data_IF_126385546024
#
_entry.id   IF_126385546024
#
_cell.length_a   1.000
_cell.length_b   1.000
_cell.length_c   1.000
_cell.angle_alpha   90.00
_cell.angle_beta   90.00
_cell.angle_gamma   90.00
#
_symmetry.space_group_name_H-M   'P 1'
#
loop_
_entity.id
_entity.type
_entity.pdbx_description
1 polymer ?
#
# COMPACT_ATOMS: atom_id res chain seq x y z
N UNK A 1 11.54 -18.44 5.44
CA UNK A 1 10.65 -18.24 4.09
C UNK A 1 9.58 -18.12 4.42
N UNK A 2 8.84 -19.21 5.03
CA UNK A 2 7.35 -19.11 6.17
C UNK A 2 6.90 -17.96 6.67
N UNK A 3 7.91 -17.07 7.22
CA UNK A 3 7.73 -16.15 7.93
C UNK A 3 7.18 -14.74 7.23
N UNK A 4 8.14 -14.48 5.97
CA UNK A 4 8.37 -13.53 5.06
C UNK A 4 7.32 -13.83 4.27
N UNK A 5 6.75 -15.24 3.93
CA UNK A 5 5.46 -14.75 3.21
C UNK A 5 4.05 -14.39 4.20
N UNK A 6 4.28 -15.28 5.55
CA UNK A 6 2.78 -14.45 6.26
C UNK A 6 3.13 -13.02 6.69
N UNK A 7 4.22 -12.84 6.66
CA UNK A 7 4.16 -10.96 6.80
C UNK A 7 3.74 -10.19 5.83
N UNK A 8 4.20 -10.37 4.67
CA UNK A 8 3.93 -10.29 3.44
C UNK A 8 2.17 -10.36 3.10
N UNK A 9 1.20 -11.36 3.48
CA UNK A 9 0.14 -11.17 3.40
C UNK A 9 -0.76 -10.45 4.11
N UNK A 10 0.16 -10.10 5.87
CA UNK A 10 -0.50 -9.36 6.64
C UNK A 10 -0.27 -7.85 6.00
N UNK A 11 0.86 -7.18 5.55
CA UNK A 11 1.01 -5.89 4.65
C UNK A 11 -0.24 -6.35 3.68
N UNK A 12 -0.22 -7.08 2.46
CA UNK A 12 -1.20 -6.58 1.22
C UNK A 12 -2.34 -6.60 2.00
N UNK A 13 -3.07 -7.10 3.46
CA UNK A 13 -4.21 -7.12 3.47
C UNK A 13 -4.08 -5.32 4.23
N UNK A 14 -3.60 -5.17 5.01
CA UNK A 14 -3.39 -3.95 6.00
C UNK A 14 -3.49 -2.81 4.33
N UNK A 15 -3.14 -3.08 3.46
CA UNK A 15 -2.95 -1.99 2.55
C UNK A 15 -4.47 -1.67 1.46
N UNK A 16 -5.20 -2.85 1.43
CA UNK A 16 -6.47 -3.43 0.81
C UNK A 16 -7.31 -2.42 1.68
N UNK A 17 -7.23 -2.61 3.45
CA UNK A 17 -8.01 -1.92 4.48
C UNK A 17 -7.25 -0.07 3.97
N UNK A 18 -6.00 0.12 3.86
CA UNK A 18 -6.10 1.61 3.91
C UNK A 18 -6.92 2.24 2.36
N UNK A 19 -6.56 1.49 1.15
CA UNK A 19 -7.13 1.87 0.16
C UNK A 19 -9.11 1.83 0.09
N UNK A 20 -9.42 0.92 0.49
CA UNK A 20 -10.92 0.28 0.24
C UNK A 20 -11.14 1.19 1.58
N UNK A 21 -10.81 0.91 2.80
CA UNK A 21 -11.42 1.56 4.08
C UNK A 21 -10.92 -0.40 4.78
N UNK A 22 -11.28 -0.29 6.09
CA UNK A 22 -11.08 -1.10 6.80
C UNK A 22 -12.43 -2.39 6.53
N UNK A 23 -12.67 -3.54 6.55
CA UNK A 23 -13.47 -4.56 6.50
C UNK A 23 -14.51 -4.01 5.56
N UNK A 24 -13.99 -2.92 4.79
CA UNK A 24 -15.23 -3.18 3.13
C UNK A 24 -15.18 -3.93 2.66
N UNK A 25 -13.69 -4.87 2.06
CA UNK A 25 -13.46 -5.64 0.92
C UNK A 25 -13.64 -7.22 2.06
N UNK A 26 -15.06 -7.84 1.87
CA UNK A 26 -15.30 -8.79 2.80
C UNK A 26 -14.17 -9.91 2.58
N UNK A 27 -13.80 -10.77 2.10
CA UNK A 27 -12.31 -11.66 2.06
C UNK A 27 -10.98 -11.33 2.41
N UNK A 28 -11.14 -9.98 2.47
CA UNK A 28 -9.72 -9.23 2.78
C UNK A 28 -9.28 -10.07 4.30
N UNK A 29 -8.52 -11.13 4.64
CA UNK A 29 -7.65 -11.44 5.12
C UNK A 29 -6.60 -12.45 4.90
N UNK A 30 -5.38 -11.98 5.73
CA UNK A 30 -4.40 -12.86 5.22
C UNK A 30 -3.83 -13.74 4.86
N UNK A 31 -4.75 -15.11 4.93
CA UNK A 31 -5.25 -16.35 4.57
C UNK A 31 -5.56 -16.49 3.17
N UNK A 32 -6.83 -15.05 2.68
CA UNK A 32 -6.69 -15.38 1.45
C UNK A 32 -6.43 -14.43 0.42
N UNK A 33 -4.79 -14.06 1.09
CA UNK A 33 -3.88 -13.19 -0.02
C UNK A 33 -3.39 -14.42 -0.83
N UNK A 34 -3.47 -14.42 -2.45
CA UNK A 34 -2.85 -15.27 -3.23
C UNK A 34 -1.73 -14.06 -3.84
N UNK A 35 -1.30 -15.00 -5.32
CA UNK A 35 0.07 -14.08 -5.80
C UNK A 35 -1.20 -13.32 -7.02
N UNK A 36 -2.39 -13.22 -7.27
CA UNK A 36 -3.35 -12.76 -7.96
C UNK A 36 -3.41 -11.20 -7.20
N UNK A 37 -3.96 -11.69 -6.35
CA UNK A 37 -4.61 -10.42 -5.08
C UNK A 37 -3.44 -9.52 -4.80
N UNK A 38 -1.85 -10.11 -4.70
CA UNK A 38 -0.86 -9.25 -5.15
C UNK A 38 -0.56 -9.02 -5.84
N UNK A 39 -0.97 -9.36 -7.42
CA UNK A 39 -0.82 -8.66 -8.33
C UNK A 39 -1.74 -7.33 -8.93
N UNK A 40 -2.79 -7.60 -8.37
CA UNK A 40 -4.24 -6.52 -8.29
C UNK A 40 -3.78 -4.93 -7.22
N UNK A 41 -3.19 -5.73 -6.10
CA UNK A 41 -3.03 -4.53 -5.43
C UNK A 41 -1.79 -4.12 -5.52
N UNK A 42 -0.44 -4.49 -6.67
CA UNK A 42 1.06 -3.69 -6.74
C UNK A 42 -0.40 -2.74 -8.04
N UNK A 43 -0.71 -3.05 -8.63
CA UNK A 43 -1.47 -2.25 -9.72
C UNK A 43 -2.10 -0.80 -9.49
N UNK A 44 -3.22 -1.37 -8.57
CA UNK A 44 -3.72 -0.33 -7.74
C UNK A 44 -2.29 0.79 -7.13
N UNK A 45 -1.22 0.11 -6.08
CA UNK A 45 -0.70 1.18 -5.67
C UNK A 45 0.20 1.72 -6.96
N UNK A 46 0.55 1.51 -7.39
CA UNK A 46 1.35 1.92 -8.82
C UNK A 46 0.17 2.89 -9.75
N UNK A 47 -0.59 2.54 -9.59
CA UNK A 47 -1.94 3.75 -10.30
C UNK A 47 -1.85 5.00 -9.15
N UNK A 48 -2.19 4.67 -8.03
CA UNK A 48 -1.73 5.82 -6.82
C UNK A 48 -0.80 6.11 -6.79
N UNK A 49 0.58 5.94 -6.84
CA UNK A 49 1.93 6.64 -7.22
C UNK A 49 1.55 7.30 -8.39
N UNK A 50 1.23 6.89 -9.43
CA UNK A 50 1.31 7.58 -10.71
C UNK A 50 0.14 8.85 -10.96
N UNK A 51 -0.81 8.84 -10.08
CA UNK A 51 -2.05 9.74 -10.08
C UNK A 51 -1.09 10.85 -9.22
N UNK A 52 -0.83 10.90 -8.22
CA UNK A 52 -0.31 11.45 -7.22
C UNK A 52 0.95 11.83 -7.59
N UNK A 53 2.12 11.40 -8.64
CA UNK A 53 3.45 11.81 -8.41
C UNK A 53 3.86 13.60 -8.69
N UNK A 54 2.57 14.01 -9.91
CA UNK A 54 2.81 15.19 -9.79
C UNK A 54 2.24 16.37 -8.53
N UNK A 55 1.67 15.92 -7.61
CA UNK A 55 1.21 16.31 -6.13
C UNK A 55 2.59 16.39 -5.02
N UNK A 56 3.41 15.21 -5.61
CA UNK A 56 4.85 15.21 -4.30
C UNK A 56 5.75 16.40 -4.42
N UNK A 57 5.73 17.06 -5.67
CA UNK A 57 6.20 18.97 -5.35
C UNK A 57 6.40 19.41 -3.77
N UNK A 58 5.15 19.06 -3.13
CA UNK A 58 4.64 19.95 -2.29
C UNK A 58 4.89 19.19 -0.62
N UNK A 59 5.18 17.74 -0.56
CA UNK A 59 5.37 16.79 0.64
C UNK A 59 6.89 15.83 0.76
N UNK A 60 7.54 16.80 1.42
CA UNK A 60 9.16 15.71 1.40
C UNK A 60 8.68 14.25 2.26
N UNK A 61 7.38 14.27 3.08
CA UNK A 61 7.19 12.76 3.62
C UNK A 61 6.99 11.89 2.47
N UNK A 62 6.72 12.46 1.41
CA UNK A 62 6.41 11.13 0.40
C UNK A 62 7.17 10.74 -0.54
N UNK A 63 8.16 11.57 -0.41
CA UNK A 63 9.71 11.14 -1.46
C UNK A 63 9.93 9.61 -1.55
N UNK A 64 9.56 8.75 -0.18
CA UNK A 64 9.91 7.64 -0.32
C UNK A 64 9.05 6.29 -1.04
N UNK A 65 8.09 6.76 -0.87
CA UNK A 65 7.24 6.11 -2.08
C UNK A 65 7.53 6.11 -3.41
N UNK A 66 7.76 7.28 -4.07
CA UNK A 66 8.14 7.62 -5.30
C UNK A 66 9.18 7.05 -5.41
N UNK A 67 10.46 7.39 -4.05
CA UNK A 67 11.94 7.06 -4.74
C UNK A 67 12.58 5.18 -4.87
N UNK A 68 11.94 4.78 -4.22
CA UNK A 68 11.42 3.06 -4.81
C UNK A 68 11.21 3.14 -6.28
N UNK A 69 11.76 2.63 -7.07
CA UNK A 69 11.23 1.74 -8.33
C UNK A 69 10.95 0.47 -7.85
N UNK A 70 9.53 -0.05 -8.82
CA UNK A 70 8.90 -1.62 -8.57
C UNK A 70 8.17 -1.89 -7.90
N UNK A 71 7.93 -3.11 -7.44
CA UNK A 71 7.41 -4.01 -6.85
C UNK A 71 7.12 -3.38 -5.33
N UNK A 72 5.76 -4.41 -4.47
CA UNK A 72 5.54 -3.62 -3.03
C UNK A 72 6.98 -3.88 -2.26
N UNK A 73 7.24 -5.09 -2.83
CA UNK A 73 8.78 -5.10 -1.60
C UNK A 73 9.99 -4.24 -1.87
N UNK A 74 10.02 -3.43 -3.34
CA UNK A 74 11.00 -2.41 -3.27
C UNK A 74 11.15 -1.23 -2.35
N UNK A 75 9.38 -0.68 -2.89
CA UNK A 75 8.82 0.15 -1.41
C UNK A 75 9.43 -0.30 -0.40
N UNK A 76 8.74 -1.73 0.48
CA UNK A 76 9.18 -1.49 2.17
C UNK A 76 10.60 -1.70 1.99
N UNK A 77 11.29 -2.06 1.22
CA UNK A 77 13.30 -2.16 1.45
C UNK A 77 13.10 -0.47 1.35
N UNK A 78 12.63 0.41 0.29
CA UNK A 78 13.02 1.71 0.42
C UNK A 78 12.93 2.61 1.86
N UNK A 79 11.81 1.95 2.28
CA UNK A 79 10.97 2.29 3.96
C UNK A 79 11.84 1.75 4.82
N UNK A 80 12.07 0.79 5.02
CA UNK A 80 13.20 0.12 5.66
C UNK A 80 14.44 1.32 5.88
N UNK A 81 14.92 1.08 4.76
CA UNK A 81 16.52 1.92 4.33
C UNK A 81 16.24 2.96 4.72
N UNK A 82 15.51 4.12 4.57
CA UNK A 82 15.06 5.58 4.65
C UNK A 82 14.77 5.64 6.55
N UNK A 83 13.84 5.05 7.33
CA UNK A 83 13.79 5.29 8.00
C UNK A 83 15.23 4.44 9.34
N UNK A 84 15.58 4.10 8.98
CA UNK A 84 16.84 3.74 9.08
C UNK A 84 18.00 5.03 8.80
N UNK A 85 17.75 5.40 7.83
CA UNK A 85 19.02 6.49 7.19
C UNK A 85 18.79 8.05 7.95
N UNK A 86 17.13 8.39 8.28
CA UNK A 86 16.60 9.51 8.49
C UNK A 86 16.74 9.32 10.11
N UNK A 87 16.84 8.25 10.74
CA UNK A 87 16.37 8.44 12.28
C UNK A 87 15.12 7.66 12.44
N UNK A 88 13.96 8.01 12.03
CA UNK A 88 12.48 8.28 11.61
C UNK A 88 12.12 7.32 12.50
N UNK A 89 12.18 6.89 13.94
CA UNK A 89 11.77 5.69 14.78
C UNK A 89 10.13 6.13 14.88
N UNK A 90 9.17 4.97 14.20
CA UNK A 90 8.49 5.22 14.51
C UNK A 90 8.47 4.64 16.11
N UNK A 91 7.49 4.87 17.20
CA UNK A 91 7.65 4.81 18.49
C UNK A 91 7.58 2.94 18.40
N UNK A 92 7.07 2.03 17.68
CA UNK A 92 7.22 0.73 17.52
C UNK A 92 8.10 0.24 16.68
N UNK A 93 8.92 0.56 15.79
CA UNK A 93 9.86 0.40 15.08
C UNK A 93 8.91 -0.70 14.07
N UNK A 94 7.98 -0.25 13.71
CA UNK A 94 6.94 -0.99 12.83
C UNK A 94 6.75 -0.29 11.51
N UNK A 95 8.00 -0.51 10.18
CA UNK A 95 7.45 -0.64 9.26
C UNK A 95 6.22 -0.60 8.23
N UNK A 96 5.40 -1.63 8.61
CA UNK A 96 4.24 -1.84 8.35
C UNK A 96 3.22 -0.89 8.35
N UNK A 97 2.84 -0.80 10.15
CA UNK A 97 2.31 0.73 9.98
C UNK A 97 2.68 1.49 9.87
N UNK A 98 3.89 1.91 9.61
CA UNK A 98 4.48 3.21 8.82
C UNK A 98 3.83 3.50 7.50
N UNK A 99 3.54 2.52 6.55
CA UNK A 99 3.08 1.95 5.57
C UNK A 99 1.67 2.25 5.34
N UNK A 100 1.14 1.53 6.37
CA UNK A 100 -0.23 1.88 6.27
C UNK A 100 -0.99 3.22 6.84
N UNK A 101 -0.21 3.95 7.81
CA UNK A 101 -0.56 5.45 8.14
C UNK A 101 -0.38 6.08 7.40
N UNK A 102 0.49 5.78 5.56
CA UNK A 102 0.54 6.62 4.65
C UNK A 102 -0.29 6.68 3.85
N UNK A 103 -1.18 5.39 3.50
CA UNK A 103 -2.42 5.12 2.94
C UNK A 103 -3.63 6.03 4.09
N UNK A 104 -3.76 6.37 5.01
CA UNK A 104 -4.66 6.67 5.53
C UNK A 104 -4.04 8.43 5.63
N UNK A 105 -3.34 8.64 5.72
CA UNK A 105 -2.78 10.50 5.20
C UNK A 105 -3.10 10.76 3.95
N UNK A 106 -2.97 9.91 3.23
CA UNK A 106 -3.11 10.14 1.96
C UNK A 106 -4.51 10.15 1.48
N UNK A 107 -5.63 9.39 2.35
CA UNK A 107 -6.88 9.28 2.39
C UNK A 107 -7.59 10.52 3.08
N UNK A 108 -7.20 11.05 4.42
CA UNK A 108 -7.10 12.58 4.48
C UNK A 108 -7.06 13.42 3.59
N UNK A 109 -5.92 13.58 3.14
CA UNK A 109 -5.25 14.78 2.23
C UNK A 109 -6.41 14.58 0.72
N UNK A 110 -7.23 16.04 0.89
CA UNK A 110 -8.28 16.26 -0.26
C UNK A 110 -7.44 15.83 -1.43
N UNK A 111 -6.33 15.91 -1.91
CA UNK A 111 -5.81 16.45 -2.88
C UNK A 111 -5.46 14.61 -3.82
N UNK A 112 -4.69 14.06 -2.47
CA UNK A 112 -4.27 12.49 -2.68
C UNK A 112 -5.49 11.67 -2.77
N UNK A 113 -6.58 12.31 -1.79
CA UNK A 113 -7.98 11.36 -1.50
C UNK A 113 -8.40 10.86 -3.35
N UNK A 114 -8.67 11.94 -4.18
CA UNK A 114 -8.94 10.99 -5.74
C UNK A 114 -8.17 10.68 -6.16
N UNK A 115 -6.57 10.41 -6.17
CA UNK A 115 -6.01 9.09 -6.83
C UNK A 115 -6.52 7.97 -5.82
N UNK A 116 -6.58 7.74 -4.74
CA UNK A 116 -6.86 6.63 -4.19
C UNK A 116 -8.59 6.20 -4.34
N UNK A 117 -9.27 7.11 -4.41
CA UNK A 117 -10.73 6.21 -4.51
C UNK A 117 -10.47 5.95 -6.04
N UNK A 118 -10.04 7.20 -7.14
CA UNK A 118 -9.92 6.38 -8.35
C UNK A 118 -9.64 5.18 -8.56
N UNK A 119 -8.65 4.91 -7.92
CA UNK A 119 -7.63 3.34 -8.30
C UNK A 119 -8.15 2.40 -7.65
N UNK A 120 -8.88 2.56 -6.25
CA UNK A 120 -9.97 2.01 -5.51
C UNK A 120 -11.15 1.60 -6.49
N UNK A 121 -11.98 2.56 -6.83
CA UNK A 121 -13.01 2.39 -7.68
C UNK A 121 -12.27 1.43 -9.14
N UNK A 122 -11.75 1.36 -9.83
CA UNK A 122 -11.17 1.09 -10.98
C UNK A 122 -10.96 -0.49 -10.93
N UNK A 123 -10.31 -0.66 -9.56
CA UNK A 123 -9.84 -1.97 -9.67
C UNK A 123 -10.62 -2.82 -8.66
N UNK A 124 -11.73 -2.31 -8.08
CA UNK A 124 -12.57 -2.75 -7.08
C UNK A 124 -12.74 -4.86 -7.46
N UNK A 125 -13.70 -4.80 -8.40
CA UNK A 125 -13.82 -6.05 -9.68
C UNK A 125 -12.84 -6.70 -9.88
N UNK A 126 -11.80 -6.30 -10.23
CA UNK A 126 -10.98 -7.35 -10.33
C UNK A 126 -9.93 -7.67 -8.88
N UNK A 127 -10.10 -7.18 -7.94
CA UNK A 127 -9.82 -7.74 -6.47
C UNK A 127 -10.45 -8.45 -5.88
N UNK A 128 -11.94 -7.96 -6.22
CA UNK A 128 -12.94 -9.46 -5.79
C UNK A 128 -12.86 -10.49 -6.54
N UNK A 129 -12.32 -10.49 -7.87
CA UNK A 129 -12.51 -11.99 -8.23
C UNK A 129 -10.80 -12.66 -8.46
N UNK A 130 -9.81 -11.89 -8.18
CA UNK A 130 -8.72 -12.40 -7.53
C UNK A 130 -8.90 -13.12 -6.52
N UNK A 131 -9.64 -12.46 -5.05
CA UNK A 131 -9.84 -13.25 -4.10
C UNK A 131 -10.50 -14.62 -4.49
N UNK A 132 -11.48 -15.00 -5.57
CA UNK A 132 -12.11 -16.16 -5.79
C UNK A 132 -10.87 -16.42 -6.69
N UNK A 133 -10.41 -16.66 -7.06
CA UNK A 133 -9.50 -17.31 -7.78
C UNK A 133 -9.78 -17.19 -9.48
N UNK A 134 -10.13 -16.75 -9.92
CA UNK A 134 -10.93 -16.23 -10.99
C UNK A 134 -10.33 -15.19 -12.25
#
# INVERSE_FOLDING_TARGET
MAQQTADIKFLISGIIDGIWGKGIIANNTPENINDDVINVVNDVVERIKTCSKKMVRVDMTYNLLYSAPGTIWEVLAGLVADMAANGIKDPNNNVLATYFGWFDALRGNRQYRTCIVSAALYNRSRLEMAFLGI
#
